data_IF_553240975813
#
_entry.id   IF_553240975813
#
_cell.length_a   1.000
_cell.length_b   1.000
_cell.length_c   1.000
_cell.angle_alpha   90.00
_cell.angle_beta   90.00
_cell.angle_gamma   90.00
#
_symmetry.space_group_name_H-M   'P 1'
#
loop_
_entity.id
_entity.type
_entity.pdbx_description
1 polymer ?
#
# COMPACT_ATOMS: atom_id res chain seq x y z
N UNK A 1 20.07 27.12 26.87
CA UNK A 1 19.52 27.14 28.38
C UNK A 1 18.26 26.91 28.51
N UNK A 2 17.69 25.89 28.94
CA UNK A 2 18.12 24.42 29.66
C UNK A 2 17.32 23.05 28.50
N UNK A 3 18.51 22.65 27.95
CA UNK A 3 18.32 21.04 27.81
C UNK A 3 18.06 20.28 28.77
N UNK A 4 16.96 19.88 28.99
CA UNK A 4 16.27 18.40 28.95
C UNK A 4 16.25 17.91 30.54
N UNK A 5 16.08 18.88 31.47
CA UNK A 5 15.79 18.36 33.11
C UNK A 5 14.42 17.60 33.34
N UNK A 6 13.30 17.68 31.56
CA UNK A 6 11.98 17.45 32.29
C UNK A 6 11.99 15.69 31.90
N UNK A 7 11.44 15.17 32.68
CA UNK A 7 10.96 13.53 32.72
C UNK A 7 10.80 13.48 31.12
N UNK A 8 11.24 12.01 30.61
CA UNK A 8 11.50 11.58 29.56
C UNK A 8 9.63 11.56 29.01
N UNK A 9 8.95 11.26 29.98
CA UNK A 9 7.41 10.71 29.42
C UNK A 9 6.77 11.75 30.49
N UNK A 10 6.05 12.81 29.98
CA UNK A 10 4.62 13.34 30.29
C UNK A 10 3.39 13.12 30.62
N UNK A 11 3.12 12.18 31.49
CA UNK A 11 1.85 11.63 31.79
C UNK A 11 0.39 12.78 31.90
N UNK A 12 0.59 13.66 32.12
CA UNK A 12 -0.16 15.06 32.21
C UNK A 12 -0.40 15.17 30.80
N UNK A 13 0.57 15.50 30.11
CA UNK A 13 0.45 16.02 28.35
C UNK A 13 -0.83 14.90 28.03
N UNK A 14 -0.65 13.76 28.07
CA UNK A 14 -1.46 12.76 27.34
C UNK A 14 -2.96 12.96 28.27
N UNK A 15 -3.26 13.11 29.47
CA UNK A 15 -4.57 13.63 30.07
C UNK A 15 -5.54 14.87 29.51
N UNK A 16 -4.37 15.68 29.15
CA UNK A 16 -4.49 17.42 29.13
C UNK A 16 -5.15 17.13 27.58
N UNK A 17 -3.99 16.31 26.60
CA UNK A 17 -4.77 16.33 25.13
C UNK A 17 -5.25 15.15 24.71
N UNK A 18 -6.13 14.29 25.74
CA UNK A 18 -6.65 12.86 25.54
C UNK A 18 -7.80 13.13 24.22
N UNK A 19 -8.30 13.98 24.18
CA UNK A 19 -9.63 14.97 23.31
C UNK A 19 -8.97 14.38 22.02
N UNK A 20 -7.77 15.17 21.97
CA UNK A 20 -6.73 15.93 20.49
C UNK A 20 -6.28 14.59 20.00
N UNK A 21 -5.38 13.52 20.99
CA UNK A 21 -5.04 11.89 20.79
C UNK A 21 -5.88 11.37 19.67
N UNK A 22 -7.56 11.39 20.70
CA UNK A 22 -8.49 10.13 20.08
C UNK A 22 -8.91 10.78 18.83
N UNK A 23 -8.70 12.50 18.42
CA UNK A 23 -9.40 12.90 17.29
C UNK A 23 -8.23 12.25 16.09
N UNK A 24 -7.15 12.93 16.42
CA UNK A 24 -5.64 12.41 15.24
C UNK A 24 -5.71 10.63 15.44
N UNK A 25 -5.78 9.97 16.01
CA UNK A 25 -5.67 8.64 15.95
C UNK A 25 -6.92 8.14 14.51
N UNK A 26 -8.23 8.97 14.99
CA UNK A 26 -9.27 8.40 13.90
C UNK A 26 -8.96 8.96 12.72
N UNK A 27 -8.54 10.28 12.33
CA UNK A 27 -8.14 10.62 11.33
C UNK A 27 -7.14 9.81 10.90
N UNK A 28 -5.74 9.16 11.46
CA UNK A 28 -4.78 8.32 11.03
C UNK A 28 -5.80 7.01 10.31
N UNK A 29 -6.26 6.69 11.22
CA UNK A 29 -7.22 5.48 11.05
C UNK A 29 -8.41 5.73 9.95
N UNK A 30 -9.00 6.96 9.86
CA UNK A 30 -9.25 6.92 8.12
C UNK A 30 -8.47 7.24 6.93
N UNK A 31 -7.44 8.09 7.51
CA UNK A 31 -6.71 7.79 5.99
C UNK A 31 -5.65 6.56 5.63
N UNK A 32 -5.34 5.68 6.49
CA UNK A 32 -4.63 4.63 6.09
C UNK A 32 -5.80 3.42 5.74
N UNK A 33 -7.24 3.57 6.27
CA UNK A 33 -8.19 2.52 5.66
C UNK A 33 -8.29 3.01 4.44
N UNK A 34 -8.70 4.21 3.91
CA UNK A 34 -9.10 4.68 2.37
C UNK A 34 -8.05 4.49 1.66
N UNK A 35 -6.83 4.90 1.91
CA UNK A 35 -5.34 4.90 0.99
C UNK A 35 -4.82 2.81 1.26
N UNK A 36 -5.27 2.11 2.06
CA UNK A 36 -5.30 0.68 1.82
C UNK A 36 -6.10 0.24 0.95
N UNK A 37 -7.40 0.60 0.84
CA UNK A 37 -8.68 -0.15 0.46
C UNK A 37 -8.35 0.51 -1.14
N UNK A 38 -8.31 1.72 -1.64
CA UNK A 38 -7.77 2.19 -2.83
C UNK A 38 -7.02 1.59 -3.43
N UNK A 39 -5.59 1.36 -2.78
CA UNK A 39 -4.77 1.05 -3.33
C UNK A 39 -4.86 -0.49 -3.47
N UNK A 40 -5.50 -1.31 -2.36
CA UNK A 40 -5.47 -2.54 -2.83
C UNK A 40 -6.29 -3.11 -4.60
N UNK A 41 -7.47 -2.08 -4.27
CA UNK A 41 -8.23 -2.25 -5.47
C UNK A 41 -7.58 -1.66 -6.45
N UNK A 42 -6.55 -1.28 -6.91
CA UNK A 42 -5.89 -1.20 -8.04
C UNK A 42 -4.32 -1.61 -7.89
N UNK A 43 -3.83 -2.12 -6.96
CA UNK A 43 -2.68 -2.46 -6.81
C UNK A 43 -2.79 -4.32 -7.19
N UNK A 44 -4.01 -5.06 -6.80
CA UNK A 44 -4.03 -6.11 -7.05
C UNK A 44 -4.68 -6.48 -8.11
N UNK A 45 -5.38 -5.98 -8.71
CA UNK A 45 -5.91 -6.16 -10.82
C UNK A 45 -4.18 -6.02 -11.37
N UNK A 46 -3.48 -4.82 -10.87
CA UNK A 46 -2.47 -4.66 -11.89
C UNK A 46 -1.14 -5.69 -11.47
N UNK A 47 -1.08 -5.87 -10.65
CA UNK A 47 -0.67 -7.01 -9.90
C UNK A 47 -0.52 -8.69 -10.35
N UNK A 48 -1.79 -8.98 -10.34
CA UNK A 48 -2.31 -10.10 -11.33
C UNK A 48 -2.70 -9.63 -12.52
N UNK A 49 -2.49 -9.05 -13.49
CA UNK A 49 -2.11 -8.50 -15.13
C UNK A 49 -0.80 -8.64 -15.03
N UNK A 50 0.60 -8.22 -14.35
CA UNK A 50 1.67 -8.31 -14.41
C UNK A 50 2.30 -9.64 -14.26
N UNK A 51 1.57 -10.32 -13.31
CA UNK A 51 1.91 -11.90 -13.18
C UNK A 51 1.55 -12.46 -14.30
N UNK A 52 0.06 -12.56 -14.73
CA UNK A 52 0.12 -13.00 -16.11
C UNK A 52 0.48 -12.81 -17.18
N UNK A 53 0.90 -11.28 -17.62
CA UNK A 53 1.03 -11.16 -19.14
C UNK A 53 2.56 -10.31 -18.72
N UNK A 54 3.53 -11.71 -19.68
CA UNK A 54 5.17 -10.54 -18.92
C UNK A 54 5.83 -8.97 -20.04
N UNK A 55 4.60 -8.72 -20.73
CA UNK A 55 4.54 -7.31 -21.46
C UNK A 55 4.39 -6.10 -21.06
N UNK A 56 3.25 -6.56 -19.48
CA UNK A 56 2.92 -5.42 -18.14
C UNK A 56 3.80 -5.36 -16.94
N UNK A 57 4.57 -6.60 -16.96
CA UNK A 57 5.53 -6.80 -15.46
C UNK A 57 6.25 -5.43 -15.86
N UNK A 58 6.96 -5.76 -17.03
CA UNK A 58 8.46 -4.59 -17.10
C UNK A 58 7.78 -3.04 -16.77
N UNK A 59 6.39 -2.55 -17.13
CA UNK A 59 5.86 -1.20 -17.29
C UNK A 59 5.86 -0.53 -15.29
N UNK A 60 4.91 -1.96 -14.58
CA UNK A 60 4.06 -2.09 -13.39
C UNK A 60 5.33 -1.90 -12.60
N UNK A 61 6.61 -2.70 -12.75
CA UNK A 61 6.97 -3.25 -11.75
C UNK A 61 8.29 -1.22 -11.58
N UNK A 62 8.69 -1.40 -13.15
CA UNK A 62 9.84 -0.04 -13.33
C UNK A 62 9.14 1.26 -12.55
N UNK A 63 7.71 1.42 -12.90
CA UNK A 63 7.15 2.39 -12.03
C UNK A 63 7.05 2.45 -11.02
N UNK A 64 6.53 1.20 -10.08
CA UNK A 64 6.36 0.62 -8.47
C UNK A 64 8.07 1.09 -8.12
N UNK A 65 9.01 0.80 -8.33
CA UNK A 65 10.13 1.32 -8.02
C UNK A 65 10.92 2.03 -8.32
N UNK A 66 10.84 2.75 -9.14
CA UNK A 66 10.69 4.30 -9.41
C UNK A 66 10.12 5.19 -7.96
N UNK A 67 8.60 4.83 -7.90
CA UNK A 67 8.05 5.68 -6.76
C UNK A 67 8.52 5.15 -5.78
N UNK A 68 9.06 4.14 -5.40
CA UNK A 68 9.71 3.41 -4.41
C UNK A 68 11.29 4.52 -3.83
N UNK A 69 11.88 5.07 -4.63
CA UNK A 69 13.41 5.37 -4.84
C UNK A 69 12.84 6.82 -4.26
N UNK A 70 11.71 7.80 -4.14
CA UNK A 70 11.59 8.89 -3.88
C UNK A 70 10.77 8.38 -2.26
N UNK A 71 11.72 9.41 -1.62
CA UNK A 71 11.82 9.43 0.04
C UNK A 71 10.08 10.21 0.03
N UNK A 72 9.69 9.68 0.83
CA UNK A 72 8.40 10.52 1.27
C UNK A 72 8.13 11.99 1.64
N UNK A 73 8.79 12.27 2.32
CA UNK A 73 9.25 13.82 2.47
C UNK A 73 9.22 14.41 1.07
N UNK A 74 10.13 13.92 -0.07
CA UNK A 74 10.21 14.41 -1.36
C UNK A 74 8.73 14.56 -2.45
N UNK A 75 8.58 13.30 -1.91
CA UNK A 75 7.13 12.94 -2.90
C UNK A 75 6.03 14.30 -2.14
N UNK A 76 5.62 14.33 -1.00
CA UNK A 76 4.66 15.40 -0.77
C UNK A 76 5.20 16.67 -1.05
N UNK A 77 6.51 17.23 -0.88
CA UNK A 77 6.87 18.41 -2.17
C UNK A 77 6.67 18.58 -3.00
N UNK A 78 6.90 17.76 -4.12
CA UNK A 78 6.16 17.91 -5.15
C UNK A 78 4.88 17.49 -5.77
N UNK A 79 3.90 17.20 -4.85
CA UNK A 79 2.66 16.80 -4.55
C UNK A 79 1.52 18.08 -4.14
N UNK A 80 2.49 19.02 -3.15
CA UNK A 80 2.12 19.89 -2.45
C UNK A 80 1.29 21.29 -4.03
N UNK A 81 2.31 21.36 -4.70
CA UNK A 81 1.60 22.67 -5.42
C UNK A 81 0.41 22.19 -6.14
N UNK A 82 0.82 21.21 -6.93
CA UNK A 82 -0.54 20.08 -7.38
C UNK A 82 -1.61 19.97 -6.66
N UNK A 83 -1.61 19.48 -5.66
CA UNK A 83 -2.87 19.80 -4.59
C UNK A 83 -3.52 20.61 -4.08
N UNK A 84 -2.63 21.93 -4.22
CA UNK A 84 -3.08 23.32 -3.57
C UNK A 84 -2.21 23.44 -1.99
N UNK A 85 -1.68 22.39 -1.20
CA UNK A 85 -1.15 22.37 0.26
C UNK A 85 -0.05 21.21 0.31
N UNK A 86 0.35 21.25 1.05
CA UNK A 86 1.74 19.40 1.15
C UNK A 86 1.29 18.89 2.27
N UNK A 87 0.21 19.97 3.58
CA UNK A 87 -0.57 19.33 4.30
C UNK A 87 -1.56 19.32 3.98
N UNK A 88 -2.32 18.87 2.95
CA UNK A 88 -3.46 18.69 2.53
C UNK A 88 -4.24 17.30 2.47
N UNK A 89 -5.21 17.32 2.44
CA UNK A 89 -5.71 15.38 2.59
C UNK A 89 -5.48 15.15 1.07
N UNK A 90 -5.88 15.83 0.43
CA UNK A 90 -5.68 14.77 -1.31
C UNK A 90 -4.05 14.75 -1.43
N UNK A 91 -3.36 15.26 -0.95
CA UNK A 91 -2.07 15.05 -0.72
C UNK A 91 -1.70 14.02 -0.23
N UNK A 92 -1.70 13.97 0.88
CA UNK A 92 -1.60 12.58 1.88
C UNK A 92 -2.27 11.61 1.41
N UNK A 93 -3.40 11.74 0.79
CA UNK A 93 -4.19 10.72 0.01
C UNK A 93 -3.28 9.86 -0.90
N UNK A 94 -2.75 10.84 -2.06
CA UNK A 94 -2.21 10.29 -3.31
C UNK A 94 -0.62 9.70 -2.92
N UNK A 95 -0.31 10.42 -2.06
CA UNK A 95 1.30 9.77 -1.18
C UNK A 95 1.28 8.68 -0.79
N UNK A 96 0.12 8.49 0.06
CA UNK A 96 -0.53 7.28 0.95
C UNK A 96 -0.62 5.95 -0.36
N UNK A 97 -1.71 5.95 -1.29
CA UNK A 97 -1.87 5.26 -2.16
C UNK A 97 -0.62 4.83 -3.23
N UNK A 98 0.04 5.75 -3.13
CA UNK A 98 1.20 5.82 -4.08
C UNK A 98 1.97 4.85 -3.27
N UNK A 99 2.27 4.74 -2.11
CA UNK A 99 3.38 3.45 -1.50
C UNK A 99 2.78 2.05 -1.20
N UNK A 100 1.40 2.38 -0.65
CA UNK A 100 0.48 1.04 -1.26
C UNK A 100 0.52 0.43 -2.49
N UNK A 101 0.51 0.89 -3.56
CA UNK A 101 0.57 0.46 -5.16
C UNK A 101 1.74 -0.42 -4.77
N UNK A 102 2.91 0.01 -4.45
CA UNK A 102 4.37 -0.59 -4.74
C UNK A 102 4.41 -2.08 -3.75
N UNK A 103 3.72 -1.30 -2.40
CA UNK A 103 3.77 -2.76 -1.71
C UNK A 103 3.20 -4.02 -1.62
N UNK A 104 1.90 -3.65 -2.36
CA UNK A 104 0.72 -4.53 -2.28
C UNK A 104 1.21 -5.45 -4.18
N UNK A 105 1.71 -4.20 -4.88
CA UNK A 105 1.81 -5.09 -6.22
C UNK A 105 2.96 -6.51 -5.89
N UNK A 106 4.24 -5.59 -5.30
CA UNK A 106 5.45 -6.78 -4.74
C UNK A 106 4.91 -8.10 -3.67
N UNK A 107 3.54 -8.13 -3.30
CA UNK A 107 3.38 -8.94 -2.17
C UNK A 107 2.48 -9.92 -3.03
N UNK A 108 1.37 -8.99 -3.99
CA UNK A 108 0.44 -10.13 -4.51
C UNK A 108 1.42 -10.93 -5.72
N UNK A 109 1.86 -10.23 -6.30
CA UNK A 109 3.15 -11.48 -6.89
C UNK A 109 3.74 -12.21 -6.58
N UNK A 110 4.35 -11.67 -5.44
CA UNK A 110 5.26 -13.18 -4.26
C UNK A 110 4.44 -14.45 -4.33
N UNK A 111 3.40 -13.67 -3.46
CA UNK A 111 1.61 -15.06 -3.23
C UNK A 111 1.49 -15.46 -4.22
N UNK A 112 1.19 -14.92 -5.78
CA UNK A 112 1.02 -15.75 -6.37
C UNK A 112 2.01 -16.65 -6.83
N UNK A 113 3.24 -16.10 -6.88
CA UNK A 113 4.53 -16.86 -7.53
C UNK A 113 4.39 -17.90 -6.31
N UNK A 114 4.31 -18.11 -5.05
CA UNK A 114 4.44 -19.13 -4.04
C UNK A 114 3.33 -20.45 -4.27
N UNK A 115 2.34 -20.42 -5.04
CA UNK A 115 1.18 -21.13 -5.01
C UNK A 115 1.85 -22.48 -5.66
N UNK A 116 1.93 -23.56 -5.07
CA UNK A 116 2.58 -25.18 -5.68
C UNK A 116 2.33 -24.96 -6.63
N UNK A 117 3.38 -25.50 -7.43
CA UNK A 117 3.38 -26.05 -8.86
C UNK A 117 2.30 -27.42 -9.13
N UNK A 118 2.24 -28.35 -8.13
CA UNK A 118 1.37 -29.39 -8.17
C UNK A 118 0.08 -29.30 -8.30
N UNK A 119 -0.33 -28.36 -7.31
CA UNK A 119 -1.45 -27.45 -7.32
C UNK A 119 -1.92 -26.72 -8.48
N UNK A 120 -1.14 -26.45 -9.46
CA UNK A 120 -1.51 -25.28 -10.67
C UNK A 120 -1.40 -26.27 -11.86
N UNK A 121 -0.73 -27.98 -12.18
CA UNK A 121 -0.74 -28.88 -12.85
C UNK A 121 -2.28 -29.59 -12.37
N UNK A 122 -2.41 -29.60 -10.82
CA UNK A 122 -4.06 -30.66 -10.78
C UNK A 122 -5.19 -29.74 -11.59
N UNK A 123 -5.22 -28.15 -11.32
CA UNK A 123 -6.15 -27.33 -11.77
C UNK A 123 -6.39 -27.61 -13.78
N UNK A 124 -5.29 -27.44 -14.00
CA UNK A 124 -4.98 -28.02 -15.61
C UNK A 124 -5.64 -28.75 -15.64
N UNK A 125 -5.07 -30.14 -15.31
CA UNK A 125 -5.58 -31.37 -15.56
C UNK A 125 -6.77 -31.81 -15.16
N UNK A 126 -7.85 -31.17 -14.16
CA UNK A 126 -9.26 -30.94 -13.99
C UNK A 126 -10.02 -29.83 -15.16
N UNK A 127 -9.00 -29.70 -16.19
CA UNK A 127 -9.38 -28.34 -17.34
C UNK A 127 -10.19 -27.18 -16.89
N UNK A 128 -9.32 -26.88 -15.61
CA UNK A 128 -10.06 -25.50 -15.40
C UNK A 128 -9.03 -24.21 -16.82
N UNK A 129 -10.13 -23.08 -16.88
CA UNK A 129 -9.58 -22.43 -17.33
C UNK A 129 -8.36 -21.32 -16.35
N UNK A 130 -7.70 -20.75 -17.24
CA UNK A 130 -6.78 -19.82 -16.54
C UNK A 130 -7.33 -18.39 -15.68
N UNK A 131 -8.55 -18.31 -16.07
CA UNK A 131 -9.37 -17.23 -14.77
C UNK A 131 -10.03 -18.68 -13.48
N UNK A 132 -10.10 -19.36 -14.19
CA UNK A 132 -11.14 -20.33 -12.71
C UNK A 132 -10.26 -20.86 -12.32
N UNK A 133 -8.87 -21.39 -12.53
CA UNK A 133 -7.49 -21.99 -11.81
C UNK A 133 -7.05 -20.66 -10.61
N UNK A 134 -7.10 -18.85 -11.45
CA UNK A 134 -6.90 -18.15 -10.63
C UNK A 134 -7.69 -17.71 -9.15
N UNK A 135 -9.03 -17.93 -10.27
CA UNK A 135 -9.86 -17.63 -8.31
C UNK A 135 -10.27 -18.87 -7.42
N UNK A 136 -10.22 -19.94 -8.07
CA UNK A 136 -10.31 -20.92 -7.01
C UNK A 136 -9.03 -21.37 -6.59
N UNK A 137 -8.01 -21.35 -6.90
CA UNK A 137 -6.90 -22.19 -6.87
C UNK A 137 -5.24 -21.07 -6.56
N UNK A 138 -5.13 -20.14 -7.30
CA UNK A 138 -4.13 -19.31 -7.52
C UNK A 138 -4.35 -17.93 -5.97
N UNK A 139 -5.58 -17.74 -5.86
CA UNK A 139 -5.95 -16.36 -4.87
C UNK A 139 -6.07 -17.02 -3.24
N UNK A 140 -6.81 -18.39 -3.69
CA UNK A 140 -7.04 -19.02 -2.13
C UNK A 140 -5.88 -19.94 -1.08
N UNK A 141 -4.53 -19.94 -1.69
CA UNK A 141 -3.39 -20.61 -0.90
C UNK A 141 -2.15 -19.27 -1.62
#
# INVERSE_FOLDING_TARGET
>A
MLIGTGPFFRWSYVTDNWSQIQSDLVQHIELSVIAVAVGAAISIPLAVLAWRYRIIRAPVFGIASTLYIIPSLALFAILGPITGFVASYPTAEIALVGYTLLILIWNTVAGLNAVPEDAREAATALGYSPMAALVRVDLPL
#
